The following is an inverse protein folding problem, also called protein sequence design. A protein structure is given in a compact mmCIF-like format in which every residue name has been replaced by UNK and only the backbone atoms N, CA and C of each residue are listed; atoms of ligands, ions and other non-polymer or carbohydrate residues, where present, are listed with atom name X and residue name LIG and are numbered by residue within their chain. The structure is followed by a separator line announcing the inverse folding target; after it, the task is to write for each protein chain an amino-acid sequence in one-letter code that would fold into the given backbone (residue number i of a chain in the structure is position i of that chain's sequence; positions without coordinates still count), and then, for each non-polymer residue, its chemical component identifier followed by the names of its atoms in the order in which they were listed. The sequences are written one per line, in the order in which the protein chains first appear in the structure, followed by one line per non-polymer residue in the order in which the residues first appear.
data_IF_130898555656
#
_entry.id   IF_130898555656
#
_cell.length_a   1.000
_cell.length_b   1.000
_cell.length_c   1.000
_cell.angle_alpha   90.00
_cell.angle_beta   90.00
_cell.angle_gamma   90.00
#
_symmetry.space_group_name_H-M   'P 1'
#
loop_
_entity.id
_entity.type
_entity.pdbx_description
1 polymer ?
#
# COMPACT_ATOMS: atom_id res chain seq x y z
N UNK A 1 0.42 -8.86 -19.17
CA UNK A 1 0.53 -8.28 -18.42
C UNK A 1 -1.19 -7.51 -18.53
N UNK A 2 -0.86 -6.05 -17.08
CA UNK A 2 -1.95 -5.38 -16.81
C UNK A 2 -1.57 -4.07 -16.89
N UNK A 3 -2.34 -3.14 -16.38
CA UNK A 3 -1.63 -1.79 -15.95
C UNK A 3 -1.89 -1.90 -14.67
N UNK A 4 -1.23 -1.28 -13.97
CA UNK A 4 -0.95 -1.10 -12.45
C UNK A 4 -1.99 -0.63 -11.74
N UNK A 5 -2.92 0.05 -11.77
CA UNK A 5 -3.81 0.46 -11.39
C UNK A 5 -5.10 -0.66 -11.76
N UNK A 6 -4.92 -1.42 -12.56
CA UNK A 6 -5.60 -2.25 -12.66
C UNK A 6 -5.88 -3.79 -11.99
N UNK A 7 -4.33 -3.98 -11.72
CA UNK A 7 -4.19 -5.06 -11.20
C UNK A 7 -4.46 -5.06 -9.20
N UNK A 8 -3.81 -3.46 -8.83
CA UNK A 8 -4.19 -2.95 -8.11
C UNK A 8 -5.41 -3.22 -7.42
N UNK A 9 -6.39 -2.74 -8.26
CA UNK A 9 -7.66 -3.11 -8.29
C UNK A 9 -8.15 -4.02 -8.16
N UNK A 10 -7.93 -5.19 -9.06
CA UNK A 10 -8.17 -6.63 -8.44
C UNK A 10 -7.47 -7.23 -6.96
N UNK A 11 -6.50 -6.74 -6.89
CA UNK A 11 -5.99 -7.11 -5.84
C UNK A 11 -6.54 -6.58 -4.28
N UNK A 12 -7.04 -5.56 -4.63
CA UNK A 12 -7.73 -4.72 -3.06
C UNK A 12 -9.20 -5.76 -3.27
N UNK A 13 -9.89 -5.86 -4.39
CA UNK A 13 -11.29 -6.22 -4.30
C UNK A 13 -11.30 -7.86 -3.70
N UNK A 14 -10.02 -8.23 -3.81
CA UNK A 14 -9.80 -9.94 -3.27
C UNK A 14 -10.11 -10.13 -1.73
N UNK A 15 -9.71 -9.00 -1.36
CA UNK A 15 -9.52 -8.92 0.15
C UNK A 15 -8.13 -9.24 1.07
N UNK A 16 -7.32 -10.22 -0.25
CA UNK A 16 -6.01 -11.02 0.25
C UNK A 16 -5.06 -10.12 0.01
N UNK A 17 -4.86 -8.72 -0.52
CA UNK A 17 -3.81 -7.98 -1.13
C UNK A 17 -2.88 -7.79 0.08
N UNK A 18 -1.94 -8.16 0.12
CA UNK A 18 -0.67 -8.32 1.03
C UNK A 18 0.40 -6.79 0.77
N UNK A 19 0.69 -5.58 1.33
CA UNK A 19 1.29 -4.76 0.76
C UNK A 19 2.59 -4.93 1.61
N UNK A 20 3.24 -5.85 0.25
CA UNK A 20 4.64 -6.24 0.98
C UNK A 20 5.98 -5.89 -0.21
N UNK A 21 6.56 -4.58 0.46
CA UNK A 21 7.67 -4.60 -1.08
C UNK A 21 8.19 -5.32 -1.73
N UNK A 22 8.58 -6.54 -0.74
CA UNK A 22 10.03 -7.64 -1.22
C UNK A 22 9.00 -9.32 -2.00
N UNK A 23 8.08 -8.74 -1.81
CA UNK A 23 7.08 -9.93 -2.25
C UNK A 23 7.30 -9.54 -4.07
N UNK A 24 7.53 -8.40 -4.57
CA UNK A 24 7.62 -7.63 -5.69
C UNK A 24 9.41 -7.30 -6.33
N UNK A 25 8.66 -7.78 -7.53
CA UNK A 25 10.21 -7.33 -8.88
C UNK A 25 10.20 -5.86 -9.32
N UNK A 26 10.90 -4.71 -8.79
CA UNK A 26 10.91 -3.46 -9.63
C UNK A 26 12.28 -3.11 -10.55
N UNK A 27 11.76 -2.55 -11.71
CA UNK A 27 12.61 -2.11 -12.45
C UNK A 27 13.28 -1.23 -11.70
N UNK A 28 14.50 -1.12 -11.60
CA UNK A 28 15.53 0.12 -10.70
C UNK A 28 14.99 1.89 -11.25
N UNK A 29 15.23 1.78 -12.78
CA UNK A 29 14.92 2.64 -13.20
C UNK A 29 13.32 3.80 -13.23
N UNK A 30 12.64 2.82 -13.18
CA UNK A 30 11.13 2.99 -12.86
C UNK A 30 10.92 3.54 -11.43
N UNK A 31 12.06 2.63 -10.32
CA UNK A 31 11.78 3.47 -9.07
C UNK A 31 12.69 4.66 -8.88
N UNK A 32 13.52 4.80 -9.61
CA UNK A 32 14.72 6.27 -9.58
C UNK A 32 13.89 7.18 -10.22
N UNK A 33 12.82 7.61 -11.42
CA UNK A 33 12.52 8.27 -12.17
C UNK A 33 10.91 9.00 -11.36
N UNK A 34 10.12 7.68 -10.70
CA UNK A 34 9.21 8.10 -9.80
C UNK A 34 9.88 8.58 -8.15
N UNK A 35 11.05 9.00 -8.29
CA UNK A 35 11.25 9.11 -6.83
C UNK A 35 10.77 8.11 -5.62
N UNK A 36 10.49 6.82 -5.99
CA UNK A 36 9.84 6.09 -4.71
C UNK A 36 10.93 5.98 -3.58
N UNK A 37 10.80 6.29 -2.88
CA UNK A 37 11.71 6.23 -0.93
C UNK A 37 10.81 5.86 -0.24
N UNK A 38 11.44 4.99 0.81
CA UNK A 38 10.86 4.61 2.06
C UNK A 38 10.81 6.18 3.16
N UNK A 39 9.31 5.65 4.28
CA UNK A 39 9.29 7.49 5.26
C UNK A 39 9.93 6.90 6.03
N UNK A 40 11.23 7.37 6.48
CA UNK A 40 12.35 7.16 7.67
C UNK A 40 11.52 6.97 9.26
N UNK A 41 11.35 5.89 10.10
CA UNK A 41 11.14 5.57 10.51
C UNK A 41 9.24 5.30 10.84
N UNK A 42 8.90 5.26 9.52
CA UNK A 42 7.55 5.42 9.58
C UNK A 42 7.45 3.45 9.59
N UNK A 43 6.41 2.56 10.72
CA UNK A 43 5.96 1.44 10.07
C UNK A 43 5.21 1.48 9.40
N UNK A 44 4.74 0.23 8.46
CA UNK A 44 4.52 -0.34 7.44
C UNK A 44 4.35 0.31 6.32
N UNK A 45 5.37 0.94 6.06
CA UNK A 45 5.54 1.98 4.71
C UNK A 45 5.19 1.41 3.99
N UNK A 46 5.50 -0.23 3.75
CA UNK A 46 5.05 -0.20 2.25
C UNK A 46 3.82 -0.28 2.17
N UNK A 47 2.72 0.07 2.53
CA UNK A 47 1.24 0.33 2.12
C UNK A 47 1.13 1.43 1.09
N UNK A 48 1.81 2.37 1.60
CA UNK A 48 1.92 4.20 0.85
C UNK A 48 2.76 3.24 -0.68
N UNK A 49 3.74 2.83 -0.19
CA UNK A 49 5.05 2.73 -1.12
C UNK A 49 4.27 1.65 -2.05
N UNK A 50 3.88 0.80 -1.89
CA UNK A 50 3.40 -0.49 -2.52
C UNK A 50 2.28 0.09 -3.29
N UNK A 51 1.14 0.74 -3.12
CA UNK A 51 0.07 1.30 -3.10
C UNK A 51 0.31 2.32 -4.66
N UNK A 52 1.40 3.70 -4.19
CA UNK A 52 1.67 4.33 -5.08
C UNK A 52 2.44 3.67 -6.45
N UNK A 53 3.47 2.87 -6.21
CA UNK A 53 4.16 2.20 -6.78
C UNK A 53 3.27 1.79 -8.25
N UNK A 54 2.14 0.75 -8.08
CA UNK A 54 1.34 0.15 -8.49
C UNK A 54 0.57 0.93 -9.25
N UNK A 55 -0.11 2.33 -8.60
CA UNK A 55 -0.74 3.39 -9.29
C UNK A 55 -0.15 3.90 -10.82
N UNK A 56 1.25 4.51 -10.27
CA UNK A 56 2.05 4.61 -11.20
C UNK A 56 2.56 3.65 -12.50
N UNK A 57 2.59 2.66 -11.84
CA UNK A 57 3.30 1.56 -12.75
C UNK A 57 1.86 1.21 -14.37
N UNK A 58 3.05 1.41 -15.52
CA UNK A 58 1.92 1.01 -16.80
C UNK A 58 1.94 -0.14 -16.99
N UNK A 59 2.66 -1.27 -16.61
CA UNK A 59 2.33 -2.40 -16.88
C UNK A 59 2.87 -3.08 -15.45
N UNK A 60 2.09 -4.51 -15.14
CA UNK A 60 2.39 -5.46 -13.98
C UNK A 60 2.48 -6.78 -14.19
N UNK A 61 3.35 -8.02 -14.35
CA UNK A 61 2.90 -9.36 -14.66
C UNK A 61 2.61 -10.02 -12.78
N UNK A 62 1.92 -10.86 -13.16
CA UNK A 62 2.13 -11.90 -12.12
C UNK A 62 2.68 -13.04 -13.11
N UNK A 63 3.94 -14.30 -11.54
CA UNK A 63 4.45 -15.16 -12.49
C UNK A 63 4.76 -15.96 -11.18
N UNK A 64 4.74 -17.42 -11.22
CA UNK A 64 4.43 -18.31 -10.19
C UNK A 64 5.91 -18.59 -10.39
N UNK A 65 7.12 -18.14 -11.06
CA UNK A 65 8.89 -18.63 -10.56
C UNK A 65 8.84 -18.02 -9.71
N UNK A 66 9.56 -18.57 -8.69
CA UNK A 66 10.04 -18.64 -7.56
C UNK A 66 12.07 -17.65 -7.73
N UNK A 67 11.90 -16.26 -6.78
CA UNK A 67 12.92 -15.61 -7.65
C UNK A 67 13.16 -15.13 -6.04
N UNK A 68 12.48 -15.48 -4.86
CA UNK A 68 12.49 -14.64 -3.14
C UNK A 68 12.71 -16.00 -2.40
N UNK A 69 13.91 -16.51 -1.52
CA UNK A 69 13.31 -17.50 -0.10
C UNK A 69 13.90 -16.39 0.91
N UNK A 70 12.23 -16.36 1.48
CA UNK A 70 11.94 -15.40 2.69
C UNK A 70 12.99 -16.31 3.81
N UNK A 71 13.67 -15.82 4.62
CA UNK A 71 14.54 -16.55 5.76
C UNK A 71 13.71 -15.90 6.99
N UNK A 72 13.13 -16.83 7.63
CA UNK A 72 12.20 -16.94 9.21
C UNK A 72 13.64 -17.21 10.03
N UNK A 73 14.04 -15.95 10.96
CA UNK A 73 14.65 -15.91 11.59
C UNK A 73 13.77 -15.49 13.45
N UNK A 74 14.50 -15.80 14.36
CA UNK A 74 14.01 -15.22 15.88
C UNK A 74 13.93 -13.86 15.60
N UNK A 75 14.92 -13.57 15.35
CA UNK A 75 15.71 -12.17 15.48
C UNK A 75 15.02 -11.38 14.73
N UNK A 76 13.66 -11.50 13.88
CA UNK A 76 12.97 -10.67 13.12
C UNK A 76 12.14 -9.79 13.53
N UNK A 77 12.37 -8.67 13.13
CA UNK A 77 11.37 -7.14 13.61
C UNK A 77 10.23 -7.33 14.01
N UNK A 78 9.77 -8.45 13.30
CA UNK A 78 8.45 -8.84 13.61
C UNK A 78 7.77 -9.46 14.75
N UNK A 79 9.30 -9.94 15.60
CA UNK A 79 8.49 -10.70 16.84
C UNK A 79 9.04 -10.42 18.08
N UNK A 80 9.43 -9.06 18.14
CA UNK A 80 9.09 -8.29 19.43
C UNK A 80 7.94 -7.80 19.84
N UNK A 81 7.72 -7.67 20.81
CA UNK A 81 6.11 -7.42 21.86
C UNK A 81 6.03 -6.23 22.05
N UNK A 82 4.58 -5.51 21.38
CA UNK A 82 4.90 -4.37 22.09
C UNK A 82 4.51 -4.13 23.51
N UNK A 83 4.45 -2.77 23.73
CA UNK A 83 4.46 -2.19 24.79
C UNK A 83 3.87 -0.75 24.70
N UNK A 84 3.36 -0.10 25.88
CA UNK A 84 1.87 0.75 25.94
C UNK A 84 2.74 2.03 25.03
N UNK A 85 4.13 2.16 24.77
CA UNK A 85 4.66 2.98 24.05
C UNK A 85 4.61 2.74 23.11
N UNK A 86 4.78 1.54 22.63
CA UNK A 86 4.79 0.79 21.50
C UNK A 86 2.81 1.10 20.75
N UNK A 87 1.51 1.32 21.39
CA UNK A 87 0.78 1.92 21.05
C UNK A 87 0.28 2.88 20.29
N UNK A 88 0.76 3.95 21.39
CA UNK A 88 0.79 5.76 21.10
C UNK A 88 1.43 5.88 19.70
N UNK A 89 2.88 5.21 19.58
CA UNK A 89 3.81 5.11 18.74
C UNK A 89 2.60 4.80 16.69
N UNK A 90 2.39 3.54 17.15
CA UNK A 90 1.48 2.58 16.10
C UNK A 90 0.38 3.31 15.80
N UNK A 91 -0.55 4.01 16.50
CA UNK A 91 -1.39 5.14 16.11
C UNK A 91 -1.16 6.33 15.25
N UNK A 92 -0.23 6.85 15.92
CA UNK A 92 0.90 8.16 15.02
C UNK A 92 1.11 7.79 13.23
N UNK A 93 1.99 6.30 13.34
CA UNK A 93 2.51 5.69 12.27
C UNK A 93 0.95 5.49 10.99
N UNK A 94 0.11 4.96 11.98
CA UNK A 94 -1.24 4.80 10.84
C UNK A 94 -1.96 6.36 10.67
N UNK A 95 -1.58 6.99 11.57
CA UNK A 95 -2.53 8.47 11.16
C UNK A 95 -1.11 8.64 9.95
N UNK A 96 -0.09 8.80 9.77
CA UNK A 96 0.82 9.56 8.93
C UNK A 96 0.43 8.18 7.65
N UNK A 97 0.14 6.78 7.65
CA UNK A 97 0.38 6.28 6.99
C UNK A 97 -1.19 6.75 5.99
N UNK A 98 -2.29 7.01 6.67
CA UNK A 98 -3.72 7.82 6.04
C UNK A 98 -3.23 8.97 5.14
N UNK A 99 -2.58 9.98 5.86
CA UNK A 99 -2.54 11.38 5.33
C UNK A 99 -1.20 10.88 4.22
N UNK A 100 -0.39 10.09 3.83
CA UNK A 100 0.35 10.10 2.62
C UNK A 100 -0.87 9.18 1.55
N UNK A 101 -1.61 8.12 2.19
CA UNK A 101 -2.81 7.37 1.38
C UNK A 101 -3.55 8.55 0.78
N UNK A 102 -4.05 9.83 1.11
CA UNK A 102 -4.98 10.66 0.63
C UNK A 102 -4.20 11.59 -0.26
N UNK A 103 -2.98 11.76 0.13
CA UNK A 103 -2.09 12.52 -0.79
C UNK A 103 -1.70 11.68 -2.12
N UNK A 104 -1.73 10.52 -2.45
CA UNK A 104 -1.84 9.18 -3.01
C UNK A 104 -2.98 9.15 -3.88
N UNK A 105 -3.95 9.58 -3.29
CA UNK A 105 -5.15 9.46 -3.82
C UNK A 105 -5.47 10.87 -4.54
N UNK A 106 -4.64 11.72 -4.38
CA UNK A 106 -4.88 13.39 -4.96
C UNK A 106 -3.98 13.41 -6.15
N UNK A 107 -2.92 12.86 -6.06
CA UNK A 107 -2.13 12.60 -7.18
C UNK A 107 -2.09 12.12 -7.89
N UNK A 108 -3.01 11.04 -7.88
CA UNK A 108 -3.87 9.57 -9.13
C UNK A 108 -5.32 9.92 -9.20
N UNK A 109 -6.23 11.40 -9.42
CA UNK A 109 -7.36 11.02 -8.87
C UNK A 109 -8.16 10.22 -10.30
N UNK A 110 -7.28 10.23 -11.16
CA UNK A 110 -8.19 9.52 -12.87
C UNK A 110 -8.29 8.13 -12.30
N UNK A 111 -6.93 7.66 -11.98
CA UNK A 111 -6.91 6.03 -11.52
C UNK A 111 -7.59 5.95 -10.43
N UNK A 112 -7.77 6.57 -9.46
CA UNK A 112 -8.07 6.55 -8.01
C UNK A 112 -10.07 6.18 -8.00
N UNK A 113 -10.32 7.25 -8.93
CA UNK A 113 -12.31 7.32 -9.64
C UNK A 113 -12.26 5.78 -9.62
N UNK A 114 -11.73 5.03 -10.62
CA UNK A 114 -12.08 3.52 -10.79
C UNK A 114 -11.66 2.56 -9.94
N UNK A 115 -11.17 2.76 -8.77
CA UNK A 115 -10.29 1.70 -7.24
C UNK A 115 -11.45 2.37 -6.21
N UNK A 116 -12.50 1.91 -5.86
CA UNK A 116 -13.09 2.43 -4.78
C UNK A 116 -12.53 1.92 -3.37
N UNK A 117 -11.83 0.83 -3.66
CA UNK A 117 -11.02 -0.15 -2.69
C UNK A 117 -9.82 0.88 -1.59
N UNK A 118 -9.09 2.03 -3.12
CA UNK A 118 -8.46 2.76 -2.64
C UNK A 118 -8.61 3.86 -1.54
N UNK A 119 -10.48 4.44 -1.51
CA UNK A 119 -11.03 5.05 -0.85
C UNK A 119 -11.68 4.28 0.64
N UNK A 120 -11.17 3.25 0.57
CA UNK A 120 -11.33 2.20 1.67
C UNK A 120 -10.10 2.38 2.48
N UNK A 121 -9.02 2.10 1.79
CA UNK A 121 -7.81 2.45 2.58
C UNK A 121 -7.46 3.65 3.70
N UNK A 122 -8.60 4.44 3.26
CA UNK A 122 -8.65 5.96 4.34
C UNK A 122 -10.15 5.79 5.44
N UNK A 123 -9.96 5.48 6.82
CA UNK A 123 -11.17 5.44 7.28
C UNK A 123 -12.25 6.26 7.16
N UNK A 124 -11.74 7.90 6.36
CA UNK A 124 -12.51 9.11 6.91
C UNK A 124 -13.34 8.69 5.56
N UNK A 125 -12.83 8.04 4.47
CA UNK A 125 -13.99 7.98 3.00
C UNK A 125 -14.33 7.05 3.38
N UNK A 126 -14.66 5.43 3.65
CA UNK A 126 -15.02 4.28 4.03
C UNK A 126 -16.10 4.97 5.17
N UNK A 127 -16.13 5.74 5.94
CA UNK A 127 -17.47 6.11 6.67
C UNK A 127 -18.72 6.97 5.63
N UNK A 128 -18.00 8.01 4.89
CA UNK A 128 -18.72 8.84 4.13
C UNK A 128 -19.35 7.91 3.05
N UNK A 129 -18.52 6.60 2.25
CA UNK A 129 -18.82 6.02 1.46
C UNK A 129 -20.03 5.41 1.95
N UNK A 130 -20.49 4.93 2.87
CA UNK A 130 -20.85 3.60 3.69
C UNK A 130 -22.78 4.13 4.36
N UNK A 131 -22.26 5.41 4.41
CA UNK A 131 -24.42 6.04 4.22
C UNK A 131 -24.65 6.30 2.91
N UNK A 132 -25.64 5.55 3.08
CA UNK A 132 -26.89 5.65 1.82
C UNK A 132 -27.20 7.18 1.14
N UNK A 133 -26.66 7.15 0.25
CA UNK A 133 -27.23 8.92 -0.04
C UNK A 133 -28.94 8.83 0.61
N UNK A 134 -29.15 9.60 1.20
CA UNK A 134 -30.17 9.90 1.86
C UNK A 134 -30.82 11.72 0.25
N UNK A 135 -31.06 10.96 -0.24
CA UNK A 135 -31.95 11.54 -1.37
C UNK A 135 -33.72 11.16 -1.87
#
# INVERSE_FOLDING_TARGET
MLPGHVWLKQALDSRKFLHVTWLNIYRHDFIRQHHFHFEPGLRHQDIPWTTEALLAAERVQYTSQQFYDYYIHSESVSHKPDNDDTLMRSARHYMKILEMLEAINQRYPDKVRHIAACRWQTPKKAWESSIPSIA
#
